data_IF_504990482890
#
_entry.id   IF_504990482890
#
_cell.length_a   1.000
_cell.length_b   1.000
_cell.length_c   1.000
_cell.angle_alpha   90.00
_cell.angle_beta   90.00
_cell.angle_gamma   90.00
#
_symmetry.space_group_name_H-M   'P 1'
#
loop_
_entity.id
_entity.type
_entity.pdbx_description
1 polymer ?
#
# COMPACT_ATOMS: atom_id res chain seq x y z
N UNK A 1 -3.15 -2.78 10.38
CA UNK A 1 -4.28 -1.71 9.41
C UNK A 1 -3.26 -1.49 7.84
N UNK A 2 -4.72 -1.58 6.88
CA UNK A 2 -3.87 -1.46 5.34
C UNK A 2 -3.90 0.32 5.25
N UNK A 3 -3.56 0.45 4.20
CA UNK A 3 -3.33 1.94 3.39
C UNK A 3 -4.98 2.50 3.64
N UNK A 4 -5.40 3.91 3.38
CA UNK A 4 -6.24 4.92 4.15
C UNK A 4 -6.71 4.46 5.32
N UNK A 5 -6.65 3.22 6.18
CA UNK A 5 -7.45 3.24 7.39
C UNK A 5 -6.19 3.50 8.72
N UNK A 6 -4.88 3.70 8.32
CA UNK A 6 -3.76 3.90 9.14
C UNK A 6 -4.25 5.69 9.21
N UNK A 7 -4.07 6.52 8.10
CA UNK A 7 -4.03 7.79 7.67
C UNK A 7 -5.53 8.30 8.38
N UNK A 8 -6.56 7.74 8.15
CA UNK A 8 -7.96 8.20 8.82
C UNK A 8 -7.69 8.11 10.13
N UNK A 9 -7.33 6.89 10.93
CA UNK A 9 -6.96 6.70 12.44
C UNK A 9 -6.24 7.93 13.09
N UNK A 10 -5.03 8.04 12.19
CA UNK A 10 -4.28 9.35 12.49
C UNK A 10 -5.00 10.94 12.65
N UNK A 11 -5.74 11.02 11.64
CA UNK A 11 -6.65 11.83 11.30
C UNK A 11 -7.83 12.67 11.95
N UNK A 12 -8.31 10.85 12.59
CA UNK A 12 -9.17 11.13 13.84
C UNK A 12 -8.76 11.43 14.93
N UNK A 13 -7.73 10.97 15.45
CA UNK A 13 -7.06 10.94 16.67
C UNK A 13 -5.69 12.68 16.90
N UNK A 14 -5.97 13.14 16.01
CA UNK A 14 -4.87 14.47 15.74
C UNK A 14 -4.83 15.66 16.53
N UNK A 15 -6.09 15.49 17.11
CA UNK A 15 -6.24 16.48 17.90
C UNK A 15 -5.86 16.51 19.44
N UNK A 16 -5.35 15.35 19.69
CA UNK A 16 -5.36 14.63 21.05
C UNK A 16 -3.83 14.36 21.13
N UNK A 17 -3.05 14.61 20.14
CA UNK A 17 -1.84 14.39 19.70
C UNK A 17 -0.77 15.52 20.37
N UNK A 18 -1.25 16.14 20.79
CA UNK A 18 -0.69 17.78 21.51
C UNK A 18 1.01 17.82 21.47
N UNK A 19 1.39 16.60 21.66
CA UNK A 19 2.99 16.22 21.89
C UNK A 19 3.80 15.68 20.96
N UNK A 20 2.96 15.55 19.66
CA UNK A 20 3.49 14.11 19.00
C UNK A 20 3.82 14.94 17.67
N UNK A 21 5.19 15.27 17.31
CA UNK A 21 5.57 16.07 16.26
C UNK A 21 4.99 15.30 14.62
N UNK A 22 5.06 14.12 14.85
CA UNK A 22 5.01 13.47 13.68
C UNK A 22 4.29 12.16 13.80
N UNK A 23 3.44 11.91 13.42
CA UNK A 23 2.19 10.46 12.99
C UNK A 23 2.25 10.19 11.82
N UNK A 24 2.90 8.77 11.40
CA UNK A 24 3.15 7.96 9.95
C UNK A 24 2.76 6.78 10.35
N UNK A 25 1.74 6.41 8.98
CA UNK A 25 1.11 5.23 8.48
C UNK A 25 2.64 4.30 8.12
N UNK A 26 3.05 3.35 8.78
CA UNK A 26 4.15 2.36 8.65
C UNK A 26 3.35 1.27 6.96
N UNK A 27 2.43 1.40 7.53
CA UNK A 27 2.00 0.06 6.53
C UNK A 27 1.72 -1.53 7.23
N UNK A 28 2.52 -2.28 5.84
CA UNK A 28 2.32 -3.82 6.02
C UNK A 28 4.53 -4.19 6.45
N UNK A 29 5.07 -2.79 6.55
CA UNK A 29 6.81 -2.45 6.78
C UNK A 29 6.87 -3.20 8.14
N UNK A 30 6.26 -2.90 9.48
CA UNK A 30 6.49 -3.48 10.31
C UNK A 30 6.35 -4.97 10.36
N UNK A 31 5.23 -5.54 9.73
CA UNK A 31 5.35 -7.12 9.69
C UNK A 31 6.31 -7.84 9.28
N UNK A 32 7.16 -7.01 8.44
CA UNK A 32 8.48 -7.56 8.06
C UNK A 32 9.61 -7.28 8.50
N UNK A 33 9.41 -6.09 9.64
CA UNK A 33 10.94 -5.66 10.31
C UNK A 33 10.48 -6.64 11.68
N UNK A 34 9.54 -7.00 12.52
CA UNK A 34 8.50 -8.05 13.17
C UNK A 34 8.90 -9.52 13.06
N UNK A 35 9.66 -9.96 11.41
CA UNK A 35 9.87 -11.47 11.40
C UNK A 35 8.50 -11.90 10.60
N UNK A 36 7.22 -11.52 10.95
CA UNK A 36 6.34 -12.12 10.78
C UNK A 36 5.59 -12.41 9.06
N UNK A 37 6.22 -11.61 8.48
CA UNK A 37 6.38 -11.78 7.07
C UNK A 37 7.81 -11.57 6.27
N UNK A 38 7.90 -12.82 5.84
CA UNK A 38 9.39 -12.69 4.56
C UNK A 38 8.96 -11.52 3.69
N UNK A 39 10.11 -10.91 3.60
CA UNK A 39 10.33 -9.99 2.84
C UNK A 39 10.79 -10.43 1.31
N UNK A 40 10.61 -10.03 -0.21
CA UNK A 40 10.86 -10.50 -1.02
C UNK A 40 12.15 -10.61 -1.51
N UNK A 41 12.77 -11.93 -2.31
CA UNK A 41 14.06 -12.00 -2.95
C UNK A 41 14.27 -10.40 -3.27
N UNK A 42 15.96 -10.54 -3.40
CA UNK A 42 16.57 -9.41 -4.04
C UNK A 42 16.09 -8.60 -5.04
N UNK A 43 16.55 -9.94 -6.00
CA UNK A 43 16.45 -9.73 -7.81
C UNK A 43 14.22 -9.19 -7.92
N UNK A 44 13.61 -9.88 -7.32
CA UNK A 44 12.41 -9.25 -7.61
C UNK A 44 12.09 -7.59 -6.64
N UNK A 45 12.41 -7.64 -5.65
CA UNK A 45 12.47 -5.95 -5.45
C UNK A 45 13.49 -5.21 -6.37
N UNK A 46 14.18 -5.56 -6.75
CA UNK A 46 15.28 -4.54 -7.84
C UNK A 46 14.26 -4.49 -9.19
N UNK A 47 13.44 -5.64 -9.71
CA UNK A 47 12.73 -5.90 -10.56
C UNK A 47 11.11 -4.62 -10.28
N UNK A 48 11.27 -3.76 -9.50
CA UNK A 48 10.23 -3.16 -9.11
C UNK A 48 8.71 -4.48 -8.65
N UNK A 49 8.73 -5.51 -8.88
CA UNK A 49 8.12 -6.84 -8.88
C UNK A 49 7.26 -7.24 -7.16
N UNK A 50 7.78 -6.96 -6.34
CA UNK A 50 7.32 -6.87 -4.82
C UNK A 50 6.25 -6.52 -4.31
N UNK A 51 5.01 -5.86 -5.70
CA UNK A 51 3.83 -5.25 -4.65
C UNK A 51 2.98 -6.68 -5.95
N UNK A 52 3.79 -7.58 -6.94
CA UNK A 52 3.25 -8.94 -7.48
C UNK A 52 3.56 -10.23 -6.62
N UNK A 53 5.00 -10.12 -6.20
CA UNK A 53 4.67 -11.32 -5.42
C UNK A 53 3.84 -11.15 -4.21
N UNK A 54 4.18 -9.99 -3.32
CA UNK A 54 2.86 -9.92 -2.42
C UNK A 54 1.54 -9.98 -2.63
N UNK A 55 1.10 -10.16 -4.04
CA UNK A 55 -0.11 -10.28 -4.35
C UNK A 55 -0.55 -11.85 -4.56
N UNK A 56 0.58 -12.83 -5.20
CA UNK A 56 0.38 -14.17 -5.01
C UNK A 56 0.03 -14.46 -4.13
N UNK A 57 1.07 -14.22 -2.95
CA UNK A 57 0.83 -14.54 -1.81
C UNK A 57 -0.13 -15.14 -0.77
N UNK A 58 -0.71 -13.30 -0.75
CA UNK A 58 -1.83 -12.94 -0.80
C UNK A 58 -2.73 -12.16 -1.26
N UNK A 59 -3.77 -13.46 -1.54
CA UNK A 59 -4.70 -13.29 -2.81
C UNK A 59 -5.86 -12.38 -2.43
N UNK A 60 -6.14 -12.10 -1.36
CA UNK A 60 -7.24 -11.06 -0.86
C UNK A 60 -6.59 -9.43 -1.42
N UNK A 61 -5.66 -9.45 -1.79
CA UNK A 61 -5.10 -8.08 -2.25
C UNK A 61 -5.21 -7.84 -3.64
N UNK A 62 -5.75 -8.64 -4.33
CA UNK A 62 -6.07 -9.02 -6.03
C UNK A 62 -7.14 -7.49 -6.35
N UNK A 63 -8.05 -7.66 -5.22
CA UNK A 63 -9.47 -6.76 -5.18
C UNK A 63 -8.81 -4.72 -5.30
N UNK A 64 -7.69 -5.43 -4.74
CA UNK A 64 -7.08 -3.61 -4.66
C UNK A 64 -6.07 -3.24 -5.93
N UNK A 65 -5.44 -4.55 -6.46
CA UNK A 65 -4.99 -4.48 -7.99
C UNK A 65 -5.93 -4.31 -8.72
N UNK A 66 -6.85 -4.58 -9.47
CA UNK A 66 -7.96 -4.83 -10.24
C UNK A 66 -8.25 -3.33 -10.07
N UNK A 67 -8.48 -2.84 -8.61
CA UNK A 67 -8.80 -0.84 -8.93
C UNK A 67 -7.67 -0.39 -9.72
N UNK A 68 -6.04 -0.24 -9.59
CA UNK A 68 -5.21 0.11 -10.53
C UNK A 68 -5.52 -0.26 -12.12
N UNK A 69 -5.98 -1.15 -12.29
CA UNK A 69 -5.97 -1.41 -13.66
C UNK A 69 -7.10 -0.86 -14.07
N UNK A 70 -8.48 -0.58 -13.29
CA UNK A 70 -9.58 0.23 -13.54
C UNK A 70 -9.01 1.57 -13.77
N UNK A 71 -8.18 2.01 -12.97
CA UNK A 71 -7.79 3.31 -13.20
C UNK A 71 -7.06 3.76 -14.55
N UNK A 72 -5.92 2.57 -14.78
CA UNK A 72 -5.22 2.59 -15.57
C UNK A 72 -6.27 2.70 -16.90
N UNK A 73 -7.31 2.08 -17.24
CA UNK A 73 -7.86 1.79 -18.41
C UNK A 73 -8.74 3.53 -18.25
N UNK A 74 -8.91 3.59 -17.20
CA UNK A 74 -9.92 5.06 -17.33
C UNK A 74 -8.88 6.39 -17.65
N UNK A 75 -7.73 6.41 -17.31
CA UNK A 75 -6.71 7.38 -17.58
C UNK A 75 -6.51 7.30 -18.88
N UNK A 76 -5.97 6.16 -19.87
CA UNK A 76 -5.84 5.89 -20.95
C UNK A 76 -7.35 6.46 -21.85
N UNK A 77 -7.71 5.87 -21.65
CA UNK A 77 -9.90 6.40 -22.30
C UNK A 77 -9.91 7.65 -22.39
N UNK A 78 -9.64 8.64 -20.88
CA UNK A 78 -9.74 10.15 -21.09
C UNK A 78 -8.63 10.41 -21.71
N UNK A 79 -7.37 9.94 -22.04
CA UNK A 79 -6.23 10.75 -22.77
C UNK A 79 -6.54 10.39 -24.46
N UNK A 80 -7.19 9.58 -24.68
CA UNK A 80 -7.68 8.91 -26.34
C UNK A 80 -8.50 9.91 -26.89
N UNK A 81 -9.62 10.80 -25.91
CA UNK A 81 -10.35 11.39 -25.93
C UNK A 81 -10.57 12.84 -25.87
N UNK A 82 -9.30 13.31 -25.91
CA UNK A 82 -8.24 14.61 -25.99
C UNK A 82 -7.54 14.64 -27.52
#
# INVERSE_FOLDING_TARGET
MGSEKQELWIYKWREEFKNIPVCIGIGGSLDIWAGEKKRAPKFIQELGLEWLYRTILEPRRIKRVLKIFKFLFRLVSERWKR
#
